data_IF_738229022802
#
_entry.id   IF_738229022802
#
_cell.length_a   1.000
_cell.length_b   1.000
_cell.length_c   1.000
_cell.angle_alpha   90.00
_cell.angle_beta   90.00
_cell.angle_gamma   90.00
#
_symmetry.space_group_name_H-M   'P 1'
#
loop_
_entity.id
_entity.type
_entity.pdbx_description
1 polymer ?
#
# COMPACT_ATOMS: atom_id res chain seq x y z
N UNK A 1 -12.53 -11.83 -13.34
CA UNK A 1 -11.43 -11.39 -12.51
C UNK A 1 -11.26 -10.78 -11.17
N UNK A 2 -12.19 -10.80 -10.43
CA UNK A 2 -12.02 -10.79 -8.74
C UNK A 2 -11.76 -12.41 -7.98
N UNK A 3 -12.39 -13.33 -8.56
CA UNK A 3 -11.56 -14.60 -8.23
C UNK A 3 -9.98 -15.30 -8.44
N UNK A 4 -9.57 -14.44 -9.49
CA UNK A 4 -7.91 -14.48 -9.81
C UNK A 4 -7.59 -13.33 -8.61
N UNK A 5 -8.26 -12.95 -8.52
CA UNK A 5 -7.02 -11.39 -7.51
C UNK A 5 -7.74 -11.97 -6.49
N UNK A 6 -8.08 -13.00 -5.54
CA UNK A 6 -8.34 -13.50 -4.32
C UNK A 6 -7.50 -14.75 -4.71
N UNK A 7 -7.13 -15.44 -5.03
CA UNK A 7 -6.60 -16.08 -5.51
C UNK A 7 -4.94 -16.00 -4.86
N UNK A 8 -4.54 -15.03 -6.49
CA UNK A 8 -3.72 -14.41 -6.22
C UNK A 8 -3.11 -13.51 -4.57
N UNK A 9 -3.90 -12.93 -4.10
CA UNK A 9 -4.34 -12.29 -2.68
C UNK A 9 -3.48 -13.22 -2.13
N UNK A 10 -4.33 -14.97 -1.70
CA UNK A 10 -3.75 -15.57 -0.82
C UNK A 10 -2.84 -16.74 -0.87
N UNK A 11 -2.16 -16.37 -2.13
CA UNK A 11 -0.96 -16.61 -2.34
C UNK A 11 -0.15 -16.11 -2.07
N UNK A 12 -0.21 -14.49 -2.37
CA UNK A 12 0.81 -13.57 -1.77
C UNK A 12 1.07 -13.26 -0.10
N UNK A 13 -0.20 -13.22 0.03
CA UNK A 13 -0.61 -13.22 1.87
C UNK A 13 0.27 -14.90 2.53
N UNK A 14 0.13 -16.15 1.79
CA UNK A 14 0.85 -17.04 2.59
C UNK A 14 2.24 -16.70 2.24
N UNK A 15 2.30 -16.41 1.10
CA UNK A 15 4.67 -16.01 0.82
C UNK A 15 4.66 -14.71 2.02
N UNK A 16 3.78 -13.98 2.03
CA UNK A 16 4.55 -12.73 3.01
C UNK A 16 4.35 -13.73 4.52
N UNK A 17 3.29 -14.07 5.26
CA UNK A 17 3.07 -14.90 6.29
C UNK A 17 4.24 -16.08 6.44
N UNK A 18 4.67 -16.87 5.34
CA UNK A 18 5.73 -17.23 5.43
C UNK A 18 7.33 -16.80 6.13
N UNK A 19 7.19 -15.34 5.13
CA UNK A 19 8.00 -14.75 5.64
C UNK A 19 8.25 -14.23 7.04
N UNK A 20 7.42 -13.93 7.36
CA UNK A 20 7.04 -13.67 8.52
C UNK A 20 7.90 -14.48 10.33
N UNK A 21 6.64 -15.75 9.44
CA UNK A 21 7.71 -16.84 10.58
C UNK A 21 8.62 -17.25 10.55
N UNK A 22 9.65 -17.03 9.50
CA UNK A 22 10.65 -17.44 9.35
C UNK A 22 11.80 -16.05 9.96
N UNK A 23 11.43 -15.08 9.27
CA UNK A 23 11.79 -13.94 9.81
C UNK A 23 11.89 -13.50 11.68
N UNK A 24 10.66 -14.38 12.24
CA UNK A 24 10.21 -13.76 13.59
C UNK A 24 9.75 -12.86 14.13
N UNK A 25 9.76 -11.67 12.91
CA UNK A 25 9.61 -10.45 12.93
C UNK A 25 8.90 -9.65 11.62
N UNK A 26 8.06 -8.77 12.19
CA UNK A 26 6.97 -8.23 10.73
C UNK A 26 8.04 -7.99 9.51
N UNK A 27 7.57 -8.31 8.46
CA UNK A 27 8.86 -8.27 7.62
C UNK A 27 8.22 -6.70 6.65
N UNK A 28 9.28 -5.44 7.38
CA UNK A 28 8.72 -4.01 7.16
C UNK A 28 10.24 -3.84 7.31
N UNK A 29 11.53 -4.40 7.16
CA UNK A 29 12.64 -4.00 7.50
C UNK A 29 13.77 -3.52 6.59
N UNK A 30 13.34 -3.81 5.12
CA UNK A 30 13.98 -3.38 4.19
C UNK A 30 13.15 -2.53 3.02
N UNK A 31 13.97 -2.07 2.15
CA UNK A 31 12.60 -2.08 0.64
C UNK A 31 11.94 -3.21 -0.43
N UNK A 32 12.39 -4.46 -0.10
CA UNK A 32 11.89 -5.06 -0.71
C UNK A 32 10.68 -6.08 0.29
N UNK A 33 10.65 -6.17 1.62
CA UNK A 33 9.67 -6.17 2.44
C UNK A 33 8.35 -5.40 2.96
N UNK A 34 8.78 -3.85 2.34
CA UNK A 34 7.77 -2.17 2.28
C UNK A 34 7.02 -3.06 1.03
N UNK A 35 7.64 -3.18 -0.20
CA UNK A 35 6.84 -3.54 -1.31
C UNK A 35 5.95 -4.50 -1.52
N UNK A 36 6.40 -5.86 -1.11
CA UNK A 36 5.64 -6.72 -0.52
C UNK A 36 4.11 -6.51 0.24
N UNK A 37 4.82 -5.62 1.40
CA UNK A 37 3.18 -5.10 2.13
C UNK A 37 2.74 -4.91 1.55
N UNK A 38 2.98 -3.60 0.69
CA UNK A 38 2.43 -2.69 -0.59
C UNK A 38 1.50 -3.18 -1.32
N UNK A 39 2.29 -4.36 -2.05
CA UNK A 39 1.50 -5.12 -2.91
C UNK A 39 -0.29 -5.83 -2.21
N UNK A 40 0.38 -5.93 -1.06
CA UNK A 40 -0.41 -7.09 -0.91
C UNK A 40 -2.16 -5.92 0.39
N UNK A 41 -1.09 -5.11 0.79
CA UNK A 41 -2.38 -3.97 1.08
C UNK A 41 -3.33 -3.79 -0.22
N UNK A 42 -2.43 -2.67 -1.50
CA UNK A 42 -2.83 -3.05 -2.65
C UNK A 42 -4.66 -3.76 -2.73
N UNK A 43 -3.99 -4.81 -2.72
CA UNK A 43 -4.68 -6.72 -3.34
C UNK A 43 -6.27 -6.45 -2.08
N UNK A 44 -5.88 -6.23 -0.96
CA UNK A 44 -6.79 -6.41 0.19
C UNK A 44 -7.57 -5.03 -0.30
N UNK A 45 -7.09 -4.27 -0.44
CA UNK A 45 -7.80 -2.73 -0.37
C UNK A 45 -8.99 -2.88 -1.65
N UNK A 46 -8.38 -3.52 -3.05
CA UNK A 46 -8.84 -3.99 -4.26
C UNK A 46 -10.40 -4.94 -4.20
N UNK A 47 -10.20 -5.97 -3.15
CA UNK A 47 -10.94 -6.62 -2.58
C UNK A 47 -12.28 -6.10 -1.68
N UNK A 48 -11.83 -5.47 -0.65
CA UNK A 48 -12.33 -4.32 -0.05
C UNK A 48 -13.86 -4.00 -0.57
N UNK A 49 -13.13 -3.25 -1.89
CA UNK A 49 -13.81 -1.93 -2.43
C UNK A 49 -14.72 -2.41 -4.17
N UNK A 50 -14.13 -4.36 -4.16
CA UNK A 50 -14.32 -4.65 -5.76
C UNK A 50 -16.09 -4.71 -5.65
N UNK A 51 -16.91 -4.43 -4.63
CA UNK A 51 -18.43 -4.51 -4.64
C UNK A 51 -18.95 -3.08 -5.33
N UNK A 52 -18.01 -1.89 -4.96
CA UNK A 52 -18.69 -0.70 -5.15
C UNK A 52 -18.06 -0.15 -6.02
N UNK A 53 -16.98 -0.07 -6.41
CA UNK A 53 -16.14 0.49 -7.61
C UNK A 53 -15.66 -0.65 -8.69
N UNK A 54 -16.47 -0.11 -10.04
CA UNK A 54 -15.69 -1.41 -10.96
C UNK A 54 -14.62 -1.39 -11.33
N UNK A 55 -13.47 -0.01 -11.40
CA UNK A 55 -12.36 -0.34 -11.88
C UNK A 55 -11.61 -0.79 -11.20
N UNK A 56 -11.97 -0.76 -9.73
CA UNK A 56 -10.43 -1.38 -8.60
C UNK A 56 -9.95 -2.92 -8.52
N UNK A 57 -10.56 -2.99 -9.40
CA UNK A 57 -9.67 -4.57 -9.32
C UNK A 57 -8.90 -4.42 -10.78
N UNK A 58 -9.20 -3.93 -11.75
CA UNK A 58 -8.32 -3.70 -12.71
C UNK A 58 -6.87 -2.88 -11.75
N UNK A 59 -7.01 -1.87 -11.38
CA UNK A 59 -6.29 -1.16 -10.41
C UNK A 59 -5.44 -1.84 -9.39
N UNK A 60 -6.19 -2.86 -9.13
CA UNK A 60 -5.48 -3.65 -7.66
C UNK A 60 -4.44 -4.76 -8.37
N UNK A 61 -4.88 -5.01 -9.76
CA UNK A 61 -3.66 -5.83 -10.52
C UNK A 61 -2.72 -5.27 -11.01
N UNK A 62 -2.62 -4.11 -11.47
CA UNK A 62 -1.64 -3.10 -11.81
C UNK A 62 -0.78 -2.65 -10.85
N UNK A 63 -1.42 -1.90 -10.42
CA UNK A 63 -0.87 -1.24 -8.79
C UNK A 63 -0.21 -2.12 -7.72
N UNK A 64 -0.39 -3.46 -7.24
CA UNK A 64 0.30 -4.44 -7.07
C UNK A 64 1.42 -5.16 -7.90
N UNK A 65 1.15 -5.13 -9.19
CA UNK A 65 1.98 -6.20 -9.97
C UNK A 65 2.92 -4.82 -10.27
N UNK A 66 3.04 -3.73 -10.16
CA UNK A 66 3.95 -2.89 -10.57
C UNK A 66 5.08 -2.43 -9.21
N UNK A 67 3.90 -2.85 -7.70
CA UNK A 67 4.97 -2.32 -6.68
C UNK A 67 5.64 -3.70 -6.61
N UNK A 68 5.69 -4.94 -6.71
CA UNK A 68 6.23 -6.26 -6.65
C UNK A 68 7.53 -6.10 -7.71
N UNK A 69 7.01 -5.36 -9.51
CA UNK A 69 8.15 -5.54 -10.59
C UNK A 69 8.92 -4.11 -10.07
N UNK A 70 8.97 -3.30 -9.23
CA UNK A 70 9.68 -2.59 -8.45
C UNK A 70 10.71 -3.08 -7.19
N UNK A 71 10.11 -3.80 -6.78
CA UNK A 71 10.43 -4.64 -5.59
C UNK A 71 11.82 -5.87 -6.27
N UNK A 72 11.53 -5.96 -7.31
CA UNK A 72 12.09 -7.34 -8.54
C UNK A 72 13.26 -6.29 -9.05
N UNK A 73 12.92 -4.92 -10.00
CA UNK A 73 13.62 -4.51 -10.58
C UNK A 73 15.17 -3.39 -9.61
N UNK A 74 14.68 -2.76 -8.69
CA UNK A 74 14.93 -2.05 -7.85
C UNK A 74 16.35 -3.19 -6.85
N UNK A 75 16.90 -4.01 -7.49
CA UNK A 75 17.54 -5.00 -7.03
C UNK A 75 17.88 -4.99 -5.53
N UNK A 76 16.18 -5.21 -4.86
CA UNK A 76 15.91 -5.14 -3.60
C UNK A 76 16.61 -6.48 -2.89
N UNK A 77 17.26 -6.40 -1.83
CA UNK A 77 18.00 -7.83 -1.33
C UNK A 77 16.75 -8.65 -0.43
N UNK A 78 15.89 -9.51 -0.89
CA UNK A 78 15.35 -10.63 -0.46
C UNK A 78 15.90 -11.17 0.60
N UNK A 79 16.86 -11.57 1.07
CA UNK A 79 17.59 -12.25 2.03
C UNK A 79 16.99 -11.65 3.37
N UNK A 80 16.59 -12.51 4.33
CA UNK A 80 16.69 -12.13 5.81
C UNK A 80 17.76 -11.89 6.82
N UNK A 81 18.08 -10.82 6.79
CA UNK A 81 19.22 -10.69 7.59
C UNK A 81 18.71 -9.55 9.03
N UNK A 82 20.09 -10.23 10.00
CA UNK A 82 19.39 -9.98 11.44
C UNK A 82 19.57 -8.62 11.17
N UNK A 83 18.75 -7.72 11.92
CA UNK A 83 18.62 -6.23 12.03
C UNK A 83 19.59 -5.48 12.77
N UNK A 84 19.86 -4.26 12.60
CA UNK A 84 20.08 -3.67 13.22
C UNK A 84 19.24 -2.90 14.57
N UNK A 85 19.98 -2.74 15.83
CA UNK A 85 19.07 -2.42 17.14
C UNK A 85 17.91 -1.49 17.01
N UNK A 86 18.27 -0.23 16.20
CA UNK A 86 17.63 0.51 15.50
C UNK A 86 16.60 0.36 14.85
N UNK A 87 16.58 -0.60 13.99
CA UNK A 87 15.64 -1.40 13.32
C UNK A 87 14.63 -2.41 13.58
N UNK A 88 14.79 -2.64 14.99
CA UNK A 88 14.42 -3.76 15.76
C UNK A 88 13.35 -3.12 16.82
N UNK A 89 12.01 -2.52 16.29
CA UNK A 89 11.32 -1.35 17.24
C UNK A 89 9.86 -1.57 16.88
N UNK A 90 8.94 -1.55 17.83
CA UNK A 90 7.85 -1.85 17.14
C UNK A 90 7.69 -0.42 16.95
N UNK A 91 7.55 0.37 17.02
CA UNK A 91 7.33 1.66 16.48
C UNK A 91 7.52 2.22 15.22
N UNK A 92 8.27 1.46 14.10
CA UNK A 92 9.39 1.39 13.30
C UNK A 92 7.82 0.80 12.22
N UNK A 93 7.58 -0.59 12.72
CA UNK A 93 7.01 -1.65 12.20
C UNK A 93 5.34 -0.88 11.91
N UNK A 94 4.69 -0.19 13.21
CA UNK A 94 3.71 0.31 12.78
C UNK A 94 3.54 1.60 12.24
N UNK A 95 4.78 2.57 12.33
CA UNK A 95 4.96 3.67 11.28
C UNK A 95 4.39 2.99 9.69
N UNK A 96 5.66 2.03 9.44
CA UNK A 96 5.79 1.78 8.18
C UNK A 96 4.49 0.70 8.00
N UNK A 97 3.77 0.64 8.40
CA UNK A 97 2.58 -0.34 8.07
C UNK A 97 1.02 0.92 8.26
N UNK A 98 0.79 2.05 8.69
CA UNK A 98 0.08 2.83 8.47
C UNK A 98 0.82 3.85 6.90
N UNK A 99 1.55 4.24 7.50
CA UNK A 99 2.48 4.95 5.81
C UNK A 99 2.13 3.90 4.25
N UNK A 100 2.31 2.48 4.24
CA UNK A 100 2.00 1.77 3.50
C UNK A 100 0.56 1.45 3.42
N UNK A 101 -0.24 1.29 3.78
CA UNK A 101 -1.60 1.61 4.12
C UNK A 101 -1.83 2.51 3.14
N UNK A 102 -1.68 3.75 3.54
CA UNK A 102 -2.06 5.18 2.98
C UNK A 102 -1.71 5.56 1.45
N UNK A 103 -0.55 4.84 1.07
CA UNK A 103 -0.11 5.06 0.27
C UNK A 103 -0.71 3.62 -0.83
N UNK A 104 -0.88 3.11 -0.37
CA UNK A 104 -2.13 2.27 -1.27
C UNK A 104 -3.06 2.89 -1.76
N UNK A 105 -3.65 3.68 -0.81
CA UNK A 105 -5.10 4.67 -1.32
C UNK A 105 -4.54 5.49 -2.00
N UNK A 106 -3.28 5.93 -1.91
CA UNK A 106 -3.05 7.40 -2.67
C UNK A 106 -3.22 6.67 -4.09
N UNK A 107 -2.73 5.46 -4.18
CA UNK A 107 -2.66 5.11 -5.60
C UNK A 107 -3.53 4.55 -6.56
N UNK A 108 -4.47 3.90 -5.53
CA UNK A 108 -5.60 4.28 -6.06
C UNK A 108 -6.65 5.12 -6.62
N UNK A 109 -6.31 6.38 -6.00
CA UNK A 109 -6.61 7.60 -5.83
C UNK A 109 -6.03 8.59 -6.91
N UNK A 110 -4.76 8.18 -7.53
CA UNK A 110 -3.61 8.29 -8.69
C UNK A 110 -4.58 7.97 -9.47
N UNK A 111 -4.61 6.68 -9.77
CA UNK A 111 -5.73 6.00 -10.83
C UNK A 111 -6.84 6.07 -11.27
N UNK A 112 -7.72 6.65 -10.17
CA UNK A 112 -8.61 6.81 -10.22
C UNK A 112 -8.82 8.66 -10.91
N UNK A 113 -7.69 9.32 -10.53
CA UNK A 113 -7.90 10.71 -11.12
C UNK A 113 -7.45 10.38 -12.48
N UNK A 114 -6.28 9.75 -13.00
CA UNK A 114 -5.79 10.11 -14.16
C UNK A 114 -7.21 9.24 -15.38
N UNK A 115 -8.02 8.17 -14.35
CA UNK A 115 -9.58 7.69 -15.23
C UNK A 115 -10.23 8.75 -15.68
N UNK A 116 -10.50 9.37 -14.71
CA UNK A 116 -11.18 10.62 -14.63
C UNK A 116 -10.91 11.84 -15.79
N UNK A 117 -9.56 12.25 -15.60
CA UNK A 117 -9.15 13.43 -16.74
C UNK A 117 -8.98 12.99 -18.12
N UNK A 118 -8.72 11.52 -18.24
CA UNK A 118 -8.77 10.62 -19.65
C UNK A 118 -10.39 10.93 -20.14
N UNK A 119 -11.20 10.69 -19.44
CA UNK A 119 -12.78 11.08 -19.78
C UNK A 119 -13.30 12.38 -19.62
N UNK A 120 -12.64 12.81 -18.90
CA UNK A 120 -12.98 14.95 -19.42
C UNK A 120 -12.33 15.26 -20.65
N UNK A 121 -11.10 14.35 -20.87
CA UNK A 121 -10.79 15.12 -21.92
C UNK A 121 -11.27 14.29 -23.48
N UNK A 122 -11.79 13.22 -23.23
CA UNK A 122 -12.39 12.51 -24.08
C UNK A 122 -14.35 13.23 -24.72
N UNK A 123 -14.90 13.15 -23.62
CA UNK A 123 -16.39 13.20 -23.45
C UNK A 123 -16.57 14.24 -22.71
N UNK A 124 -15.92 15.03 -22.15
CA UNK A 124 -16.70 16.73 -21.11
C UNK A 124 -16.89 15.96 -19.64
N UNK A 125 -17.60 16.33 -18.96
CA UNK A 125 -17.77 16.48 -18.13
C UNK A 125 -19.30 15.60 -17.97
N UNK A 126 -19.59 14.40 -17.31
CA UNK A 126 -20.47 13.84 -17.06
C UNK A 126 -20.52 12.99 -15.53
N UNK A 127 -21.83 11.88 -15.78
CA UNK A 127 -22.46 11.51 -14.73
C UNK A 127 -21.04 11.22 -14.28
N UNK A 128 -20.18 9.63 -15.08
CA UNK A 128 -18.79 8.73 -14.76
C UNK A 128 -17.96 9.73 -13.79
N UNK A 129 -17.41 10.83 -14.28
CA UNK A 129 -16.71 11.98 -14.17
C UNK A 129 -17.11 11.93 -12.48
N UNK A 130 -18.30 12.56 -12.78
CA UNK A 130 -18.52 13.09 -11.13
C UNK A 130 -18.55 11.73 -10.06
N UNK A 131 -18.96 10.97 -10.49
CA UNK A 131 -18.71 9.71 -9.38
C UNK A 131 -17.00 9.20 -9.46
N UNK A 132 -16.40 9.35 -10.19
CA UNK A 132 -14.61 8.61 -9.87
C UNK A 132 -14.83 10.65 -9.12
N UNK A 133 -14.70 11.54 -9.22
CA UNK A 133 -14.66 12.97 -8.61
C UNK A 133 -15.10 12.45 -6.81
N UNK A 134 -16.14 11.86 -6.79
CA UNK A 134 -16.72 11.55 -5.30
C UNK A 134 -15.64 10.48 -4.60
N UNK A 135 -15.50 9.59 -5.68
CA UNK A 135 -15.08 8.22 -5.01
C UNK A 135 -13.41 8.69 -4.43
N UNK A 136 -12.59 9.44 -5.47
CA UNK A 136 -11.69 10.42 -4.75
C UNK A 136 -11.45 11.05 -3.17
N UNK A 137 -12.78 11.68 -3.05
CA UNK A 137 -12.86 12.23 -2.10
C UNK A 137 -13.41 11.70 -0.79
N UNK A 138 -13.72 10.53 -0.87
CA UNK A 138 -14.16 9.45 -0.20
C UNK A 138 -12.68 8.45 0.58
N UNK A 139 -12.05 8.38 -0.95
CA UNK A 139 -10.86 7.51 -0.40
C UNK A 139 -9.81 8.74 0.15
N UNK A 140 -10.15 9.95 0.09
CA UNK A 140 -8.92 10.47 0.35
C UNK A 140 -8.64 10.88 2.31
N UNK A 141 -9.94 11.31 2.60
CA UNK A 141 -10.20 11.22 3.91
C UNK A 141 -9.44 9.86 4.41
N UNK A 142 -9.60 8.70 4.41
CA UNK A 142 -8.79 7.70 5.41
C UNK A 142 -7.12 7.66 4.66
N UNK A 143 -7.07 7.92 3.52
CA UNK A 143 -5.53 8.03 2.98
C UNK A 143 -4.71 8.99 3.91
N UNK A 144 -5.00 10.55 4.13
CA UNK A 144 -4.70 11.44 4.86
C UNK A 144 -4.57 11.32 6.55
N UNK A 145 -5.72 10.52 6.70
CA UNK A 145 -5.45 9.86 8.26
C UNK A 145 -5.02 8.90 8.59
N UNK A 146 -4.37 7.86 8.06
CA UNK A 146 -3.59 6.59 7.86
C UNK A 146 -2.46 7.47 7.86
N UNK A 147 -1.78 8.43 6.70
CA UNK A 147 -0.18 9.09 7.11
C UNK A 147 -0.18 10.11 8.22
N UNK A 148 -0.92 10.84 8.38
CA UNK A 148 -1.14 11.39 9.73
C UNK A 148 -0.30 10.90 10.93
N UNK A 149 -1.49 9.65 11.39
CA UNK A 149 -1.43 8.52 11.97
C UNK A 149 0.23 8.32 11.99
N UNK A 150 0.33 7.94 10.68
CA UNK A 150 1.71 6.77 10.30
C UNK A 150 2.79 8.25 10.86
N UNK A 151 3.42 9.38 10.37
CA UNK A 151 3.86 10.71 10.26
C UNK A 151 4.35 10.55 11.87
N UNK A 152 3.56 10.50 12.72
CA UNK A 152 3.27 10.61 14.22
C UNK A 152 3.78 9.38 15.01
N UNK A 153 3.28 7.92 14.32
CA UNK A 153 4.41 6.87 15.12
C UNK A 153 5.33 7.12 14.55
N UNK A 154 6.06 7.39 13.70
CA UNK A 154 7.47 7.60 12.95
C UNK A 154 8.31 8.79 13.95
N UNK A 155 7.68 9.37 14.16
CA UNK A 155 8.13 10.69 15.41
C UNK A 155 8.39 10.47 16.81
N UNK A 156 7.51 9.02 17.19
CA UNK A 156 7.89 8.18 18.08
C UNK A 156 9.23 6.91 18.42
N UNK A 157 8.87 6.99 17.10
CA UNK A 157 10.10 5.47 16.97
C UNK A 157 11.59 6.71 17.03
N UNK A 158 11.58 7.51 16.24
CA UNK A 158 12.43 8.46 16.04
C UNK A 158 13.30 9.10 17.33
N UNK A 159 12.26 9.84 18.18
CA UNK A 159 12.89 9.86 19.74
C UNK A 159 13.16 8.89 20.42
N UNK A 160 12.69 7.26 20.19
CA UNK A 160 13.00 6.55 21.17
C UNK A 160 14.38 6.19 20.35
N UNK A 161 14.72 6.07 18.91
CA UNK A 161 15.59 5.83 18.70
C UNK A 161 17.15 6.48 17.98
N UNK A 162 17.05 8.21 18.60
CA UNK A 162 18.00 8.91 18.09
C UNK A 162 18.10 10.10 19.42
N UNK A 163 16.82 10.03 20.62
CA UNK A 163 16.42 10.83 21.40
C UNK A 163 16.41 12.34 20.82
N UNK A 164 15.55 12.57 19.42
CA UNK A 164 14.86 13.74 19.13
C UNK A 164 13.77 13.13 17.89
N UNK A 165 12.40 14.18 17.97
CA UNK A 165 11.74 13.81 16.89
C UNK A 165 11.48 13.91 15.67
N UNK A 166 12.78 14.57 15.32
CA UNK A 166 12.76 15.27 13.95
C UNK A 166 14.37 15.37 14.06
#
# INVERSE_FOLDING_TARGET
LPYLLLLSTIAHAFQYGLRWYIAGRLPLSNGYETMQFLALCVMCFSLLFCRWWRNVVTFGFLMSGFALLVSYLGQMNPQITPLMPVLNSPWLSFHVSFVMMSYALFAFLFLNSLTALALIWKVGMNEQVTSLSLTNRLLLYPAMLLLGIGIALGSVWANESWGCFW
#
